data_IF_007677151765
#
_entry.id   IF_007677151765
#
_cell.length_a   1.000
_cell.length_b   1.000
_cell.length_c   1.000
_cell.angle_alpha   90.00
_cell.angle_beta   90.00
_cell.angle_gamma   90.00
#
_symmetry.space_group_name_H-M   'P 1'
#
loop_
_entity.id
_entity.type
_entity.pdbx_description
1 polymer ?
#
# COMPACT_ATOMS: atom_id res chain seq x y z
N UNK A 1 -9.70 -9.55 78.61
CA UNK A 1 -10.50 -9.10 77.85
C UNK A 1 -9.76 -8.15 76.57
N UNK A 2 -9.47 -9.03 75.47
CA UNK A 2 -10.27 -8.76 73.93
C UNK A 2 -10.02 -7.52 73.58
N UNK A 3 -9.38 -7.78 72.00
CA UNK A 3 -9.70 -6.17 71.44
C UNK A 3 -7.94 -6.58 70.50
N UNK A 4 -8.42 -7.21 69.80
CA UNK A 4 -8.49 -7.65 68.21
C UNK A 4 -7.75 -6.22 67.38
N UNK A 5 -6.12 -6.13 67.23
CA UNK A 5 -5.62 -5.42 66.49
C UNK A 5 -5.71 -6.32 65.20
N UNK A 6 -6.48 -6.24 64.41
CA UNK A 6 -7.17 -6.79 63.09
C UNK A 6 -5.82 -6.17 62.21
N UNK A 7 -5.11 -7.39 61.50
CA UNK A 7 -4.44 -7.51 60.44
C UNK A 7 -5.25 -6.79 59.40
N UNK A 8 -4.46 -5.56 59.04
CA UNK A 8 -5.19 -5.16 57.35
C UNK A 8 -3.86 -5.22 56.88
N UNK A 9 -3.92 -6.12 55.89
CA UNK A 9 -3.49 -6.45 54.64
C UNK A 9 -3.89 -5.54 53.97
N UNK A 10 -3.20 -4.38 53.59
CA UNK A 10 -3.71 -3.19 52.79
C UNK A 10 -3.19 -4.47 51.33
N UNK A 11 -4.23 -5.32 51.00
CA UNK A 11 -4.02 -6.09 49.19
C UNK A 11 -3.88 -4.80 48.24
N UNK A 12 -2.97 -3.88 48.23
CA UNK A 12 -2.72 -3.16 47.14
C UNK A 12 -2.75 -4.27 45.83
N UNK A 13 -4.26 -4.24 45.55
CA UNK A 13 -4.54 -5.04 44.06
C UNK A 13 -3.90 -3.80 43.10
N UNK A 14 -2.74 -3.64 42.87
CA UNK A 14 -2.41 -2.88 41.49
C UNK A 14 -3.09 -3.50 40.42
N UNK A 15 -4.31 -2.68 39.88
CA UNK A 15 -4.79 -3.07 39.04
C UNK A 15 -4.04 -2.36 37.61
N UNK A 16 -3.02 -2.99 37.24
CA UNK A 16 -2.74 -2.56 36.06
C UNK A 16 -3.68 -2.89 34.80
N UNK A 17 -4.75 -1.90 34.61
CA UNK A 17 -5.42 -1.52 33.57
C UNK A 17 -4.17 -1.82 32.42
N UNK A 18 -3.94 -2.96 31.73
CA UNK A 18 -3.24 -2.97 30.65
C UNK A 18 -3.87 -1.56 29.60
N UNK A 19 -3.64 -0.86 29.74
CA UNK A 19 -3.54 0.57 28.49
C UNK A 19 -3.76 -0.85 27.10
N UNK A 20 -4.51 -1.11 26.65
CA UNK A 20 -4.77 -1.60 25.42
C UNK A 20 -4.47 -0.25 24.88
N UNK A 21 -3.39 -0.07 24.16
CA UNK A 21 -3.05 0.82 23.28
C UNK A 21 -3.56 0.04 21.73
N UNK A 22 -4.95 0.54 21.66
CA UNK A 22 -5.22 -0.06 19.86
C UNK A 22 -4.24 0.68 19.04
N UNK A 23 -3.14 -0.42 19.12
CA UNK A 23 -2.25 0.20 17.84
C UNK A 23 -2.86 -0.26 16.34
N UNK A 24 -3.57 0.73 16.16
CA UNK A 24 -4.49 1.14 14.92
C UNK A 24 -3.11 1.63 13.81
N UNK A 25 -3.15 0.43 13.32
CA UNK A 25 -2.20 1.52 12.24
C UNK A 25 -2.19 2.40 11.51
N UNK A 26 -0.79 3.42 11.47
CA UNK A 26 -0.91 4.58 11.73
C UNK A 26 -1.21 5.39 10.20
N UNK A 27 -1.26 4.64 9.48
CA UNK A 27 -1.59 4.77 8.08
C UNK A 27 -3.30 5.06 8.00
N UNK A 28 -3.95 4.36 8.72
CA UNK A 28 -5.10 5.17 9.04
C UNK A 28 -5.61 6.25 9.13
N UNK A 29 -4.46 7.00 9.89
CA UNK A 29 -4.36 8.34 10.57
C UNK A 29 -3.81 9.30 9.97
N UNK A 30 -3.08 9.08 8.24
CA UNK A 30 -2.56 9.92 7.40
C UNK A 30 -3.24 10.74 6.80
N UNK A 31 -3.57 11.98 6.61
CA UNK A 31 -4.33 13.26 6.43
C UNK A 31 -3.94 13.13 5.11
N UNK A 32 -5.31 12.64 4.12
CA UNK A 32 -5.31 12.96 2.77
C UNK A 32 -5.73 11.40 2.05
N UNK A 33 -4.90 10.68 2.84
CA UNK A 33 -4.45 9.03 1.82
C UNK A 33 -5.15 7.76 2.67
N UNK A 34 -5.23 7.96 3.91
CA UNK A 34 -6.50 7.55 5.21
C UNK A 34 -7.43 6.76 4.06
N UNK A 35 -8.02 7.57 3.28
CA UNK A 35 -9.34 6.92 2.32
C UNK A 35 -9.33 6.04 1.47
N UNK A 36 -8.25 6.19 0.65
CA UNK A 36 -7.34 5.19 0.18
C UNK A 36 -6.98 3.82 0.45
N UNK A 37 -6.70 4.16 1.53
CA UNK A 37 -6.22 2.85 2.41
C UNK A 37 -7.33 1.59 3.11
N UNK A 38 -8.25 2.66 3.64
CA UNK A 38 -9.77 1.94 3.96
C UNK A 38 -10.65 1.16 2.63
N UNK A 39 -10.16 1.94 1.69
CA UNK A 39 -10.86 1.49 0.25
C UNK A 39 -9.95 0.55 -0.31
N UNK A 40 -8.47 0.11 -0.39
CA UNK A 40 -8.06 -0.67 -1.31
C UNK A 40 -6.65 -1.14 -0.75
N UNK A 41 -6.90 -2.22 -0.34
CA UNK A 41 -6.02 -3.21 0.48
C UNK A 41 -4.39 -3.24 -0.57
N UNK A 42 -4.64 -3.25 -1.86
CA UNK A 42 -3.54 -3.25 -2.60
C UNK A 42 -2.93 -1.88 -2.18
N UNK A 43 -3.62 -0.79 -2.02
CA UNK A 43 -2.46 0.53 -2.21
C UNK A 43 -2.20 0.63 -0.26
N UNK A 44 -2.84 -0.07 0.82
CA UNK A 44 -2.43 -0.34 1.84
C UNK A 44 -1.21 -1.15 2.05
N UNK A 45 -0.94 -1.91 1.55
CA UNK A 45 0.11 -2.74 1.12
C UNK A 45 1.53 -2.27 0.40
N UNK A 46 1.03 -1.56 -0.65
CA UNK A 46 2.14 -0.98 -0.93
C UNK A 46 2.24 0.33 -0.57
N UNK A 47 2.00 1.18 0.45
CA UNK A 47 2.48 1.88 1.21
C UNK A 47 3.51 1.21 2.47
N UNK A 48 3.14 0.11 3.21
CA UNK A 48 4.09 -1.00 3.92
C UNK A 48 5.08 -0.73 3.59
N UNK A 49 4.88 -1.47 2.04
CA UNK A 49 6.23 -2.23 1.30
C UNK A 49 6.74 -0.67 1.06
N UNK A 50 6.59 0.57 0.19
CA UNK A 50 7.33 1.57 0.01
C UNK A 50 8.08 2.03 0.77
N UNK A 51 7.56 2.15 2.36
CA UNK A 51 8.37 2.31 3.74
C UNK A 51 9.52 1.61 3.71
N UNK A 52 9.10 0.54 3.76
CA UNK A 52 10.12 -0.49 4.31
C UNK A 52 11.16 -0.46 3.22
N UNK A 53 10.79 -0.68 2.00
CA UNK A 53 12.22 -0.61 0.54
C UNK A 53 12.70 0.85 0.83
N UNK A 54 11.91 1.72 0.98
CA UNK A 54 12.84 3.21 0.89
C UNK A 54 14.02 3.45 2.05
N UNK A 55 13.62 2.67 3.20
CA UNK A 55 14.72 2.49 4.17
C UNK A 55 15.38 1.75 4.32
N UNK A 56 15.46 0.59 3.36
CA UNK A 56 16.45 -0.50 3.54
C UNK A 56 17.37 -0.08 1.96
N UNK A 57 16.78 0.80 1.08
CA UNK A 57 17.32 1.43 -0.04
C UNK A 57 18.53 2.40 0.38
N UNK A 58 18.20 2.78 1.15
CA UNK A 58 18.72 4.32 1.35
C UNK A 58 20.11 3.95 2.76
N UNK A 59 19.68 2.40 3.73
CA UNK A 59 20.86 1.81 4.46
C UNK A 59 21.35 1.44 3.45
N UNK A 60 21.48 0.76 2.40
CA UNK A 60 22.09 -0.19 1.52
C UNK A 60 23.56 0.98 0.90
N UNK A 61 22.66 1.81 0.74
CA UNK A 61 23.83 2.79 -0.50
C UNK A 61 24.57 4.00 0.44
N UNK A 62 23.65 4.07 1.94
CA UNK A 62 25.05 4.76 2.95
C UNK A 62 25.93 3.50 3.45
N UNK A 63 25.66 2.51 3.35
CA UNK A 63 26.59 1.10 4.16
C UNK A 63 27.56 0.44 2.62
N UNK A 64 27.49 1.15 1.33
CA UNK A 64 28.18 0.59 0.06
C UNK A 64 27.83 -0.59 -0.50
N UNK A 65 26.54 -1.00 -0.16
CA UNK A 65 26.42 -2.66 -0.37
C UNK A 65 25.91 -2.53 -2.06
N UNK A 66 25.89 -2.89 -2.82
CA UNK A 66 25.11 -3.23 -4.04
C UNK A 66 23.40 -3.60 -3.67
N UNK A 67 23.28 -2.54 -5.04
CA UNK A 67 21.64 -2.70 -5.21
C UNK A 67 21.29 -4.06 -5.43
N UNK A 68 20.56 -4.67 -4.04
CA UNK A 68 19.61 -5.71 -4.27
C UNK A 68 18.69 -5.86 -5.03
N UNK A 69 18.58 -7.19 -6.61
CA UNK A 69 18.33 -7.17 -7.84
C UNK A 69 17.24 -8.31 -7.66
N UNK A 70 16.92 -9.47 -6.45
CA UNK A 70 16.55 -10.66 -6.73
C UNK A 70 15.35 -10.11 -5.20
N UNK A 71 14.16 -11.21 -5.40
CA UNK A 71 13.39 -10.85 -4.09
C UNK A 71 13.59 -11.35 -3.01
N UNK A 72 14.42 -12.65 -3.43
CA UNK A 72 15.18 -13.41 -2.03
C UNK A 72 16.04 -12.61 -1.06
N UNK A 73 16.83 -11.17 -1.71
CA UNK A 73 17.09 -10.62 -1.06
C UNK A 73 16.23 -9.59 0.26
N UNK A 74 14.87 -9.88 0.02
CA UNK A 74 14.05 -8.86 0.84
C UNK A 74 13.58 -10.29 1.85
N UNK A 75 13.96 -11.15 1.96
CA UNK A 75 13.18 -11.81 3.06
C UNK A 75 12.81 -11.74 4.63
N UNK A 76 13.79 -10.95 4.88
CA UNK A 76 13.69 -10.33 6.32
C UNK A 76 12.75 -9.23 6.29
N UNK A 77 12.19 -8.22 5.32
CA UNK A 77 10.87 -7.15 5.40
C UNK A 77 10.14 -7.79 6.04
N UNK A 78 9.81 -6.98 6.96
CA UNK A 78 8.45 -7.51 8.06
C UNK A 78 7.07 -6.87 7.03
N UNK A 79 6.10 -7.33 6.72
CA UNK A 79 5.26 -6.67 5.53
C UNK A 79 3.45 -6.16 6.66
N UNK A 80 4.05 -6.08 8.08
CA UNK A 80 2.76 -6.04 8.84
C UNK A 80 1.24 -5.97 8.64
N UNK A 81 1.07 -6.83 7.65
CA UNK A 81 -0.06 -7.45 7.19
C UNK A 81 -1.14 -7.60 8.64
N UNK A 82 -2.44 -6.72 8.55
CA UNK A 82 -3.75 -7.66 9.36
C UNK A 82 -5.06 -8.08 9.10
N UNK A 83 -5.45 -8.96 9.31
CA UNK A 83 -6.78 -8.92 8.75
C UNK A 83 -7.71 -8.44 8.48
N UNK A 84 -8.19 -7.04 9.27
CA UNK A 84 -8.78 -5.93 8.99
C UNK A 84 -8.45 -5.19 8.13
N UNK A 85 -7.26 -5.14 7.16
CA UNK A 85 -6.51 -4.39 6.17
C UNK A 85 -7.48 -4.90 4.93
N UNK A 86 -8.01 -6.21 4.69
CA UNK A 86 -8.55 -7.13 3.16
C UNK A 86 -8.15 -7.95 3.03
N UNK A 87 -8.10 -8.62 1.64
CA UNK A 87 -7.43 -9.64 1.63
C UNK A 87 -6.03 -10.01 1.85
N UNK A 88 -5.55 -10.50 2.17
CA UNK A 88 -3.90 -10.83 2.24
C UNK A 88 -3.19 -10.71 1.06
N UNK A 89 -3.70 -11.56 -0.35
CA UNK A 89 -3.39 -11.61 -1.21
C UNK A 89 -3.15 -10.08 -1.83
N UNK A 90 -4.18 -9.17 -1.60
CA UNK A 90 -4.08 -7.74 -2.37
C UNK A 90 -3.09 -7.26 -1.63
N UNK A 91 -2.94 -7.76 -0.39
CA UNK A 91 -2.05 -6.91 0.77
C UNK A 91 -0.40 -7.15 0.30
N UNK A 92 -0.17 -8.29 0.35
CA UNK A 92 0.77 -9.06 -0.63
C UNK A 92 1.75 -8.51 -1.69
N UNK A 93 0.69 -8.41 -2.90
CA UNK A 93 0.84 -7.86 -3.95
C UNK A 93 1.14 -6.51 -3.84
N UNK A 94 0.26 -5.69 -3.19
CA UNK A 94 0.75 -3.93 -3.09
C UNK A 94 2.16 -4.05 -2.67
N UNK A 95 2.53 -4.87 -1.15
CA UNK A 95 3.39 -4.62 -0.96
C UNK A 95 4.67 -4.92 -1.17
N UNK A 96 4.82 -6.22 -2.18
CA UNK A 96 5.84 -6.33 -3.21
C UNK A 96 5.90 -5.16 -4.24
N UNK A 97 5.06 -4.51 -4.76
CA UNK A 97 4.76 -3.17 -5.67
C UNK A 97 5.52 -2.29 -5.11
N UNK A 98 5.19 -1.73 -3.91
CA UNK A 98 5.44 -0.97 -3.28
C UNK A 98 7.17 -0.43 -2.65
N UNK A 99 7.13 -2.28 -2.30
CA UNK A 99 8.80 -2.71 -1.49
C UNK A 99 9.97 -2.29 -2.99
N UNK A 100 9.69 -2.88 -3.92
CA UNK A 100 10.41 -2.76 -5.55
C UNK A 100 10.58 -0.95 -5.23
N UNK A 101 9.61 -0.39 -5.80
CA UNK A 101 9.24 1.49 -5.81
C UNK A 101 10.34 2.05 -4.74
N UNK A 102 9.69 1.74 -3.60
CA UNK A 102 10.21 2.37 -2.32
C UNK A 102 11.91 2.17 -2.32
N UNK A 103 12.52 0.92 -2.51
CA UNK A 103 13.98 0.53 -2.93
C UNK A 103 14.64 0.82 -3.58
N UNK A 104 14.21 1.41 -4.53
CA UNK A 104 14.88 2.31 -5.79
C UNK A 104 14.76 3.14 -5.66
N UNK A 105 13.40 3.97 -5.02
CA UNK A 105 13.68 5.62 -4.68
C UNK A 105 14.65 5.40 -3.32
N UNK A 106 14.84 4.59 -2.50
CA UNK A 106 15.66 5.18 -1.30
C UNK A 106 17.18 5.05 -1.73
N UNK A 107 17.56 3.80 -2.58
CA UNK A 107 18.86 3.68 -3.08
C UNK A 107 19.56 4.61 -4.15
N UNK A 108 18.77 5.17 -4.64
CA UNK A 108 18.91 6.02 -5.99
C UNK A 108 19.04 7.55 -5.24
N UNK A 109 18.69 8.01 -4.19
CA UNK A 109 18.68 9.13 -3.43
C UNK A 109 17.19 9.41 -4.18
N UNK A 110 16.11 9.40 -4.28
CA UNK A 110 15.07 10.23 -4.87
C UNK A 110 13.93 10.67 -3.14
N UNK A 111 13.42 11.68 -3.50
CA UNK A 111 12.41 12.18 -2.36
C UNK A 111 11.68 10.98 -2.34
N UNK A 112 11.22 10.60 -1.32
CA UNK A 112 10.09 9.64 -0.36
C UNK A 112 8.38 9.76 -1.49
N UNK A 113 8.39 9.57 -2.20
CA UNK A 113 7.01 10.71 -2.98
C UNK A 113 5.66 9.35 -2.54
N UNK A 114 5.49 8.57 -1.87
CA UNK A 114 4.30 7.18 -1.86
C UNK A 114 3.69 8.61 -1.05
N UNK A 115 4.14 9.30 -0.26
CA UNK A 115 2.58 9.92 0.68
C UNK A 115 1.76 10.84 -0.26
N UNK A 116 2.49 11.62 -1.39
CA UNK A 116 1.92 12.81 -1.91
C UNK A 116 1.30 12.01 -3.20
N UNK A 117 1.69 10.92 -4.18
CA UNK A 117 1.12 10.78 -5.00
C UNK A 117 -0.11 9.56 -4.03
N UNK A 118 0.06 9.46 -3.21
CA UNK A 118 -1.19 8.76 -2.20
C UNK A 118 -1.67 9.36 -2.23
N UNK A 119 -2.07 10.48 -1.82
CA UNK A 119 -3.18 11.73 -1.36
C UNK A 119 -3.41 12.16 -2.94
N UNK A 120 -2.81 12.42 -3.84
CA UNK A 120 -3.36 12.76 -4.66
C UNK A 120 -4.11 11.61 -5.64
N UNK A 121 -3.66 10.72 -5.31
CA UNK A 121 -4.87 9.52 -5.59
C UNK A 121 -6.04 8.99 -5.55
N UNK A 122 -5.78 9.81 -3.95
CA UNK A 122 -6.84 9.68 -2.93
C UNK A 122 -7.84 10.84 -3.17
N UNK A 123 -7.71 11.68 -3.78
CA UNK A 123 -8.37 13.11 -3.81
C UNK A 123 -9.47 12.59 -4.23
N UNK A 124 -10.36 12.97 -3.83
CA UNK A 124 -12.19 13.13 -4.55
C UNK A 124 -12.49 11.72 -4.27
N UNK A 125 -12.00 10.60 -3.41
CA UNK A 125 -12.45 9.62 -3.36
C UNK A 125 -13.47 9.34 -2.19
N UNK A 126 -14.30 9.04 -2.33
CA UNK A 126 -15.71 8.38 -1.64
C UNK A 126 -15.21 7.37 -0.46
N UNK A 127 -15.13 8.09 1.00
CA UNK A 127 -14.83 7.64 1.95
C UNK A 127 -15.99 6.06 2.62
N UNK A 128 -17.13 6.18 2.11
CA UNK A 128 -17.91 5.34 2.21
C UNK A 128 -18.04 3.98 0.58
N UNK A 129 -17.91 2.57 0.85
CA UNK A 129 -17.94 1.55 -0.42
C UNK A 129 -19.32 2.37 -1.16
N UNK A 130 -19.60 1.59 -2.32
CA UNK A 130 -20.70 2.21 -3.10
C UNK A 130 -21.30 0.52 -2.83
N UNK A 131 -23.22 0.82 -2.74
CA UNK A 131 -23.97 -0.62 -2.50
C UNK A 131 -23.70 -1.64 -3.25
N UNK A 132 -23.16 -0.97 -4.95
CA UNK A 132 -22.56 -2.61 -5.39
C UNK A 132 -21.14 -2.89 -5.21
N UNK A 133 -20.66 -2.37 -4.57
CA UNK A 133 -19.34 -2.89 -4.17
C UNK A 133 -19.08 -2.40 -2.29
N UNK A 134 -20.24 -3.48 -1.74
CA UNK A 134 -19.80 -3.17 0.12
C UNK A 134 -18.28 -3.16 0.70
N UNK A 135 -17.72 -4.39 0.25
CA UNK A 135 -16.39 -4.66 0.66
C UNK A 135 -15.01 -4.15 -0.48
N UNK A 136 -15.14 -3.16 -1.39
CA UNK A 136 -14.39 -2.49 -2.02
C UNK A 136 -13.09 -3.70 -2.68
N UNK A 137 -14.12 -5.26 -3.26
CA UNK A 137 -13.33 -6.30 -4.14
C UNK A 137 -12.81 -5.63 -5.03
N UNK A 138 -14.30 -5.36 -5.94
CA UNK A 138 -14.30 -4.66 -6.91
C UNK A 138 -13.38 -3.26 -7.44
N UNK A 139 -13.10 -2.22 -6.60
CA UNK A 139 -12.35 -1.74 -6.34
C UNK A 139 -10.92 -1.80 -6.39
N UNK A 140 -10.36 -2.73 -5.66
CA UNK A 140 -9.23 -3.14 -5.36
C UNK A 140 -8.87 -3.90 -5.89
N UNK A 141 -9.58 -4.93 -6.81
CA UNK A 141 -9.44 -5.44 -8.00
C UNK A 141 -8.99 -4.80 -9.27
N UNK A 142 -9.50 -4.01 -9.69
CA UNK A 142 -9.32 -2.80 -10.48
C UNK A 142 -8.37 -1.86 -10.58
N UNK A 143 -7.51 -1.61 -8.67
CA UNK A 143 -6.66 -1.05 -8.79
C UNK A 143 -5.19 -1.47 -8.68
N UNK A 144 -5.67 -2.89 -8.40
CA UNK A 144 -4.45 -3.50 -8.84
C UNK A 144 -4.01 -4.04 -10.18
N UNK A 145 -5.31 -4.27 -11.30
CA UNK A 145 -5.51 -4.10 -12.74
C UNK A 145 -4.60 -3.15 -13.16
N UNK A 146 -5.19 -2.03 -12.67
CA UNK A 146 -5.56 -0.83 -13.44
C UNK A 146 -3.36 -0.42 -12.89
N UNK A 147 -2.85 -0.37 -11.78
CA UNK A 147 -1.31 -0.56 -11.43
C UNK A 147 -0.42 -1.68 -12.69
N UNK A 148 -1.15 -2.82 -12.33
CA UNK A 148 0.17 -3.17 -14.10
C UNK A 148 -0.02 -2.88 -14.83
N UNK A 149 -0.84 -2.48 -15.72
CA UNK A 149 -1.38 -1.62 -17.03
C UNK A 149 -0.26 -0.16 -16.85
N UNK A 150 -0.49 0.39 -16.10
CA UNK A 150 0.16 1.69 -15.82
C UNK A 150 1.16 1.56 -15.53
N UNK A 151 2.13 0.70 -14.55
CA UNK A 151 3.76 0.10 -14.27
C UNK A 151 3.97 -0.07 -16.01
N UNK A 152 3.55 -1.00 -16.60
CA UNK A 152 3.85 -1.34 -17.90
C UNK A 152 4.27 -0.25 -18.93
N UNK A 153 3.28 0.44 -18.93
CA UNK A 153 2.92 2.14 -19.85
C UNK A 153 3.89 2.88 -19.66
N UNK A 154 4.14 3.29 -18.38
CA UNK A 154 5.29 4.15 -17.76
C UNK A 154 6.66 4.00 -18.16
N UNK A 155 7.24 2.54 -18.17
CA UNK A 155 8.42 1.96 -18.29
C UNK A 155 8.33 2.13 -19.83
N UNK A 156 7.72 1.74 -20.80
CA UNK A 156 7.38 2.17 -22.18
C UNK A 156 7.84 3.13 -22.73
N UNK A 157 6.81 4.43 -22.16
CA UNK A 157 6.47 5.78 -22.70
C UNK A 157 7.18 6.83 -22.14
N UNK A 158 9.17 6.67 -22.71
CA UNK A 158 10.14 7.40 -22.34
C UNK A 158 9.38 9.26 -22.22
N UNK A 159 9.06 9.37 -21.19
CA UNK A 159 9.07 11.05 -20.70
C UNK A 159 8.60 11.12 -19.53
N UNK A 160 9.26 12.21 -18.74
CA UNK A 160 9.15 12.69 -17.21
C UNK A 160 7.37 14.03 -17.43
N UNK A 161 7.37 14.63 -18.20
CA UNK A 161 6.28 15.54 -18.04
C UNK A 161 5.20 15.12 -18.53
N UNK A 162 4.76 13.70 -19.33
CA UNK A 162 3.02 13.55 -19.76
C UNK A 162 2.06 13.42 -18.80
N UNK A 163 1.58 14.16 -18.31
CA UNK A 163 0.52 14.46 -17.27
C UNK A 163 -0.56 13.36 -17.59
N UNK A 164 -0.76 12.47 -16.92
CA UNK A 164 -1.58 11.47 -17.75
C UNK A 164 -3.50 12.40 -17.24
N UNK A 165 -3.78 11.91 -18.35
CA UNK A 165 -5.15 12.71 -18.46
C UNK A 165 -6.40 11.65 -17.76
N UNK A 166 -6.37 10.64 -16.69
CA UNK A 166 -7.58 10.07 -15.83
C UNK A 166 -8.90 9.84 -16.86
N UNK A 167 -9.59 10.83 -17.37
CA UNK A 167 -10.29 10.78 -18.45
C UNK A 167 -10.62 9.74 -19.28
N UNK A 168 -9.21 9.49 -20.07
CA UNK A 168 -8.63 8.96 -21.41
C UNK A 168 -8.09 7.25 -20.91
N UNK A 169 -8.32 7.28 -19.89
CA UNK A 169 -7.55 5.97 -19.24
C UNK A 169 -8.75 5.02 -19.23
N UNK A 170 -8.84 3.86 -20.48
CA UNK A 170 -9.80 3.12 -20.45
C UNK A 170 -9.81 2.22 -19.40
N UNK A 171 -10.80 1.83 -18.97
CA UNK A 171 -11.27 0.59 -18.18
C UNK A 171 -12.31 -0.49 -19.12
N UNK A 172 -10.95 -1.77 -18.68
CA UNK A 172 -12.19 -3.02 -19.01
C UNK A 172 -12.50 -3.82 -17.94
N UNK A 173 -13.80 -3.83 -17.72
CA UNK A 173 -14.44 -4.38 -16.63
C UNK A 173 -15.06 -5.79 -17.95
N UNK A 174 -14.77 -6.65 -17.15
CA UNK A 174 -15.56 -8.17 -17.49
C UNK A 174 -15.79 -9.09 -16.00
N UNK A 175 -17.37 -8.61 -16.14
CA UNK A 175 -17.65 -9.33 -14.73
C UNK A 175 -17.74 -10.90 -14.92
N UNK A 176 -17.43 -11.37 -13.74
CA UNK A 176 -17.96 -13.07 -13.90
C UNK A 176 -18.94 -13.70 -14.05
N UNK A 177 -20.25 -12.26 -13.54
CA UNK A 177 -21.76 -12.73 -13.01
C UNK A 177 -22.48 -11.23 -13.60
N UNK A 178 -23.61 -11.47 -14.33
CA UNK A 178 -24.29 -10.43 -14.42
C UNK A 178 -24.85 -9.73 -13.69
N UNK A 179 -24.94 -9.94 -12.28
CA UNK A 179 -25.19 -9.64 -10.55
C UNK A 179 -23.72 -8.36 -10.36
N UNK A 180 -22.51 -8.94 -11.02
CA UNK A 180 -21.50 -8.41 -10.60
C UNK A 180 -21.57 -6.50 -11.56
N UNK A 181 -22.32 -6.48 -13.09
CA UNK A 181 -22.50 -5.45 -13.45
C UNK A 181 -22.27 -4.17 -13.16
N UNK A 182 -23.48 -4.19 -11.78
CA UNK A 182 -23.49 -2.48 -11.35
C UNK A 182 -22.44 -2.02 -10.46
N UNK A 183 -21.18 -3.09 -10.15
CA UNK A 183 -19.75 -3.01 -9.44
C UNK A 183 -18.44 -2.62 -10.34
N UNK A 184 -19.21 -2.27 -11.83
CA UNK A 184 -18.24 -1.88 -13.19
C UNK A 184 -17.76 -0.24 -12.12
N UNK A 185 -18.59 0.61 -12.36
CA UNK A 185 -18.35 1.58 -11.84
C UNK A 185 -17.45 2.17 -10.33
N UNK A 186 -17.14 0.94 -9.20
CA UNK A 186 -16.27 0.71 -8.42
C UNK A 186 -14.89 0.41 -9.13
N UNK A 187 -15.02 -0.59 -10.14
CA UNK A 187 -14.07 -1.26 -10.73
C UNK A 187 -13.09 -0.04 -11.44
N UNK A 188 -13.63 0.44 -11.92
CA UNK A 188 -13.10 1.82 -12.87
C UNK A 188 -12.73 2.75 -12.16
N UNK A 189 -13.52 2.99 -11.20
CA UNK A 189 -12.98 4.36 -10.73
C UNK A 189 -11.29 3.31 -9.55
N UNK A 190 -11.20 2.81 -9.11
CA UNK A 190 -10.24 1.69 -8.44
C UNK A 190 -8.92 1.46 -9.72
N UNK A 191 -9.25 0.86 -10.86
CA UNK A 191 -8.62 0.95 -11.85
C UNK A 191 -7.78 2.44 -12.44
N UNK A 192 -8.35 3.38 -12.52
CA UNK A 192 -7.79 4.64 -13.28
C UNK A 192 -6.70 5.08 -11.64
N UNK A 193 -7.10 4.78 -10.39
CA UNK A 193 -6.30 5.37 -9.79
C UNK A 193 -4.97 4.54 -9.45
N UNK A 194 -5.17 3.25 -9.31
CA UNK A 194 -4.35 1.94 -9.68
C UNK A 194 -2.87 2.61 -10.79
N UNK A 195 -3.70 2.47 -12.33
CA UNK A 195 -2.92 2.90 -13.28
C UNK A 195 -2.31 4.44 -12.81
N UNK A 196 -2.73 5.53 -12.17
CA UNK A 196 -2.06 6.69 -12.27
C UNK A 196 -1.01 6.12 -11.26
N UNK A 197 -0.81 5.32 -10.51
CA UNK A 197 -0.15 5.22 -9.13
C UNK A 197 1.19 4.25 -9.97
N UNK A 198 0.63 2.92 -10.57
CA UNK A 198 1.47 2.26 -11.65
C UNK A 198 2.79 2.91 -12.50
N UNK A 199 1.28 3.86 -13.21
CA UNK A 199 2.58 4.79 -14.40
C UNK A 199 3.29 5.47 -13.72
N UNK A 200 3.06 6.25 -12.82
CA UNK A 200 4.44 6.96 -11.80
C UNK A 200 5.86 6.23 -11.48
N UNK A 201 5.00 5.27 -10.81
CA UNK A 201 6.12 3.89 -10.68
C UNK A 201 6.95 3.65 -11.88
N UNK A 202 6.49 3.72 -12.97
CA UNK A 202 7.17 2.59 -14.71
C UNK A 202 7.80 3.87 -15.20
N UNK A 203 7.49 5.31 -14.85
CA UNK A 203 8.60 5.82 -15.20
C UNK A 203 10.10 5.99 -14.45
N UNK A 204 9.52 5.69 -13.20
CA UNK A 204 11.11 5.99 -12.24
C UNK A 204 11.92 4.30 -12.70
N UNK A 205 10.81 3.38 -12.38
CA UNK A 205 11.56 2.04 -12.61
C UNK A 205 11.82 1.98 -13.92
N UNK A 206 12.35 2.46 -14.54
CA UNK A 206 12.85 1.68 -15.97
C UNK A 206 13.71 0.74 -16.18
N UNK A 207 13.29 -0.26 -16.70
CA UNK A 207 14.28 -1.49 -17.33
C UNK A 207 16.12 -1.67 -16.97
N UNK A 208 16.79 -0.16 -17.33
CA UNK A 208 18.02 0.64 -17.41
C UNK A 208 18.58 1.20 -16.26
N UNK A 209 17.56 1.33 -15.20
CA UNK A 209 17.68 1.99 -14.02
C UNK A 209 18.11 0.82 -12.74
N UNK A 210 18.39 -0.56 -13.11
CA UNK A 210 18.40 -1.90 -12.18
C UNK A 210 17.04 -2.72 -11.77
N UNK A 211 16.90 -3.08 -13.09
CA UNK A 211 14.95 -3.77 -12.60
C UNK A 211 15.43 -4.93 -11.65
N UNK A 212 14.36 -4.34 -10.68
CA UNK A 212 14.55 -5.55 -9.57
C UNK A 212 14.24 -6.97 -10.22
N UNK A 213 13.88 -7.29 -11.16
CA UNK A 213 13.43 -8.61 -11.71
C UNK A 213 13.51 -8.55 -13.17
N UNK A 214 14.38 -9.24 -14.02
CA UNK A 214 14.33 -10.19 -15.03
C UNK A 214 14.53 -11.28 -15.23
N UNK A 215 14.41 -12.09 -14.37
CA UNK A 215 14.95 -13.74 -14.70
C UNK A 215 13.50 -14.35 -15.08
N UNK A 216 12.78 -14.21 -16.04
CA UNK A 216 11.95 -14.72 -16.55
C UNK A 216 12.36 -16.12 -16.69
N UNK A 217 11.70 -17.30 -16.09
CA UNK A 217 12.17 -18.61 -16.11
C UNK A 217 11.45 -18.59 -17.56
#
# INVERSE_FOLDING_TARGET
>A
MQGLIRLLCVAFVITTACAQTDVRDSHFHEAGSSVIFARCTFAHGYRHGYEAGYHLGNMDINMGRQMRTRPAQFHDVQRGYDGDFGPKKSFDAGFQNGLKAGYLDGYVGHTFRAVDTLRMIAASLNAMPVAADPRNVYFDEGFSSGYDEGLTRGQHEGSLEQKIDLRFVGCQFHPAKEQDLPAQDSYCEGYRRGYSLGHSDGIVIRPDHGSLEASRR
#
